data_IF_311286869695
#
_entry.id   IF_311286869695
#
_cell.length_a   1.000
_cell.length_b   1.000
_cell.length_c   1.000
_cell.angle_alpha   90.00
_cell.angle_beta   90.00
_cell.angle_gamma   90.00
#
_symmetry.space_group_name_H-M   'P 1'
#
loop_
_entity.id
_entity.type
_entity.pdbx_description
1 polymer ?
#
# COMPACT_ATOMS: atom_id res chain seq x y z
N UNK A 1 8.70 19.31 7.28
CA UNK A 1 8.40 17.78 7.90
C UNK A 1 7.86 16.85 6.97
N UNK A 2 8.15 15.68 7.23
CA UNK A 2 8.41 14.40 6.23
C UNK A 2 6.79 13.97 6.24
N UNK A 3 6.02 14.12 5.29
CA UNK A 3 4.58 14.30 5.12
C UNK A 3 4.43 12.65 5.28
N UNK A 4 3.90 11.98 5.98
CA UNK A 4 3.39 10.69 6.52
C UNK A 4 2.48 10.31 4.92
N UNK A 5 2.58 9.24 4.36
CA UNK A 5 1.71 8.52 3.83
C UNK A 5 0.96 7.22 3.76
N UNK A 6 -0.25 7.25 4.04
CA UNK A 6 -1.11 5.53 4.17
C UNK A 6 -1.67 5.10 3.17
N UNK A 7 -1.02 3.68 2.69
CA UNK A 7 -1.42 3.14 1.80
C UNK A 7 -2.57 1.86 2.01
N UNK A 8 -3.05 1.48 0.85
CA UNK A 8 -4.30 -0.01 1.86
C UNK A 8 -4.00 -0.74 0.75
N UNK A 9 -3.49 -2.17 0.69
CA UNK A 9 -3.84 -3.48 -0.54
C UNK A 9 -5.56 -3.52 -1.15
N UNK A 10 -5.73 -4.39 -1.33
CA UNK A 10 -6.77 -4.80 -1.55
C UNK A 10 -7.43 -5.86 -0.39
N UNK A 11 -7.00 -6.41 0.75
CA UNK A 11 -7.38 -6.83 2.02
C UNK A 11 -8.76 -6.53 2.55
N UNK A 12 -8.51 -5.56 3.29
CA UNK A 12 -8.95 -4.66 4.17
C UNK A 12 -8.89 -3.23 3.84
N UNK A 13 -9.34 -2.73 2.76
CA UNK A 13 -9.64 -0.95 2.24
C UNK A 13 -10.77 -0.76 3.39
N UNK A 14 -11.34 -1.15 3.85
CA UNK A 14 -12.30 -0.51 5.23
C UNK A 14 -11.71 -0.37 6.79
N UNK A 15 -11.28 -1.17 6.52
CA UNK A 15 -9.66 -0.69 8.23
C UNK A 15 -9.13 0.34 7.44
N UNK A 16 -8.07 0.42 6.43
CA UNK A 16 -7.35 1.62 5.86
C UNK A 16 -8.56 2.55 6.01
N UNK A 17 -9.59 2.83 5.66
CA UNK A 17 -10.32 4.05 5.59
C UNK A 17 -10.53 4.71 7.01
N UNK A 18 -10.66 3.70 7.71
CA UNK A 18 -10.73 4.09 9.28
C UNK A 18 -10.00 4.48 9.48
N UNK A 19 -8.60 4.08 9.93
CA UNK A 19 -7.61 4.37 10.33
C UNK A 19 -6.96 5.67 9.92
N UNK A 20 -7.51 6.08 8.57
CA UNK A 20 -6.76 7.46 8.00
C UNK A 20 -8.09 8.83 8.26
N UNK A 21 -8.96 8.22 8.83
CA UNK A 21 -9.61 8.76 8.91
C UNK A 21 -9.47 9.12 10.71
N UNK A 22 -9.07 8.43 11.83
CA UNK A 22 -8.68 8.24 12.72
C UNK A 22 -7.25 9.87 12.83
N UNK A 23 -6.59 9.09 12.07
CA UNK A 23 -5.40 9.84 12.08
C UNK A 23 -5.57 11.14 11.02
N UNK A 24 -6.54 11.65 10.88
CA UNK A 24 -6.97 13.03 10.37
C UNK A 24 -6.36 12.97 8.71
N UNK A 25 -5.59 12.52 7.81
CA UNK A 25 -5.27 12.08 7.02
C UNK A 25 -5.91 11.12 5.48
N UNK A 26 -5.68 11.68 4.14
CA UNK A 26 -6.11 11.28 3.35
C UNK A 26 -5.46 9.64 2.74
N UNK A 27 -6.35 8.74 2.52
CA UNK A 27 -6.14 7.35 2.16
C UNK A 27 -5.17 7.65 0.63
N UNK A 28 -4.00 7.26 0.71
CA UNK A 28 -3.35 7.63 -0.54
C UNK A 28 -3.43 6.57 -1.43
N UNK A 29 -3.36 6.91 -2.93
CA UNK A 29 -4.09 6.11 -3.78
C UNK A 29 -3.41 5.36 -4.64
N UNK A 30 -3.51 3.81 -4.91
CA UNK A 30 -2.72 3.09 -5.60
C UNK A 30 -3.46 2.67 -6.39
N UNK A 31 -3.34 1.96 -7.59
CA UNK A 31 -3.37 1.07 -9.13
C UNK A 31 -3.38 0.18 -8.80
N UNK A 32 -3.89 -1.18 -8.48
CA UNK A 32 -3.92 -2.02 -8.12
C UNK A 32 -4.75 -3.14 -9.22
N UNK A 33 -4.31 -3.73 -10.30
CA UNK A 33 -4.89 -4.61 -10.77
C UNK A 33 -4.13 -5.87 -11.16
N UNK A 34 -5.25 -7.14 -11.42
CA UNK A 34 -4.37 -8.37 -11.56
C UNK A 34 -4.83 -8.70 -13.22
N UNK A 35 -3.70 -9.49 -13.54
CA UNK A 35 -3.82 -9.88 -14.93
C UNK A 35 -4.50 -11.37 -14.91
N UNK A 36 -5.18 -11.80 -15.93
CA UNK A 36 -5.56 -13.03 -16.30
C UNK A 36 -4.94 -14.59 -16.12
N UNK A 37 -3.58 -13.42 -15.71
CA UNK A 37 -2.65 -14.92 -15.20
C UNK A 37 -1.97 -15.02 -13.95
N UNK A 38 -3.02 -14.40 -13.46
CA UNK A 38 -3.21 -13.85 -11.68
C UNK A 38 -1.77 -12.68 -11.48
N UNK A 39 -1.10 -12.36 -12.11
CA UNK A 39 0.04 -11.35 -12.17
C UNK A 39 -0.71 -10.16 -11.79
N UNK A 40 -0.34 -9.75 -10.22
CA UNK A 40 -0.92 -8.18 -9.24
C UNK A 40 0.40 -7.43 -10.25
N UNK A 41 0.00 -5.63 -11.08
CA UNK A 41 0.40 -5.23 -11.01
C UNK A 41 -0.56 -4.10 -9.62
N UNK A 42 0.53 -3.27 -9.47
CA UNK A 42 0.48 -2.06 -8.40
C UNK A 42 1.43 -0.79 -9.10
N UNK A 43 0.77 0.36 -8.85
CA UNK A 43 1.40 1.75 -9.16
C UNK A 43 1.02 2.74 -8.33
N UNK A 44 1.52 3.62 -7.67
CA UNK A 44 1.38 4.82 -7.18
C UNK A 44 0.93 5.71 -7.79
N UNK A 45 -0.21 6.16 -7.67
CA UNK A 45 -0.59 7.48 -8.51
C UNK A 45 0.09 9.08 -7.55
N UNK A 46 -0.09 9.02 -6.76
CA UNK A 46 0.39 9.91 -5.67
C UNK A 46 2.37 9.95 -5.71
N UNK A 47 3.29 10.91 -5.81
CA UNK A 47 4.88 10.80 -5.28
C UNK A 47 5.04 10.38 -4.26
N UNK A 48 6.00 9.77 -3.93
CA UNK A 48 6.41 8.86 -2.45
C UNK A 48 7.50 9.17 -2.24
N UNK A 49 8.53 9.82 -3.30
CA UNK A 49 9.83 9.64 -3.12
C UNK A 49 10.21 10.77 -2.07
N UNK A 50 10.45 10.35 -0.98
CA UNK A 50 11.47 11.10 0.29
C UNK A 50 10.64 10.76 1.55
N UNK A 51 9.31 10.11 0.86
CA UNK A 51 8.25 10.17 2.46
C UNK A 51 8.49 8.69 3.40
N UNK A 52 7.64 9.10 4.19
CA UNK A 52 6.96 8.32 4.94
C UNK A 52 6.35 7.12 4.89
N UNK A 53 6.35 5.93 3.88
CA UNK A 53 4.98 5.10 3.58
C UNK A 53 4.74 4.23 4.34
N UNK A 54 3.25 4.26 4.83
CA UNK A 54 2.69 3.03 5.59
C UNK A 54 1.92 2.35 4.61
N UNK A 55 2.11 0.85 4.58
CA UNK A 55 0.96 -0.15 3.83
C UNK A 55 -0.01 -0.59 4.79
N UNK A 56 -0.84 -0.67 4.51
CA UNK A 56 -2.16 -1.32 5.37
C UNK A 56 -2.51 -3.03 4.17
N UNK A 57 -2.19 -3.98 4.72
CA UNK A 57 -2.48 -5.02 4.42
C UNK A 57 -2.28 -6.37 4.99
N UNK A 58 -3.47 -6.75 5.26
CA UNK A 58 -3.55 -8.02 5.99
C UNK A 58 -3.67 -9.13 5.05
N UNK A 59 -2.78 -10.10 5.06
CA UNK A 59 -2.62 -11.78 4.72
C UNK A 59 -3.12 -12.72 5.16
N UNK A 60 -4.42 -12.28 5.26
CA UNK A 60 -5.58 -13.36 5.26
C UNK A 60 -6.01 -13.93 4.28
N UNK A 61 -6.84 -14.78 4.32
CA UNK A 61 -7.40 -15.21 3.19
C UNK A 61 -7.95 -14.54 1.54
N UNK A 62 -7.95 -15.02 0.40
CA UNK A 62 -6.45 -15.47 0.33
C UNK A 62 -4.79 -15.21 0.24
N UNK A 63 -4.59 -15.89 1.08
CA UNK A 63 -3.25 -15.32 1.97
C UNK A 63 -1.67 -15.00 1.24
N UNK A 64 -1.72 -15.70 0.24
CA UNK A 64 -0.58 -15.59 -0.81
C UNK A 64 -0.65 -14.83 -1.69
N UNK A 65 -1.61 -14.13 -1.94
CA UNK A 65 -2.13 -13.51 -3.06
C UNK A 65 -1.75 -11.83 -2.12
N UNK A 66 -2.53 -11.64 -1.02
CA UNK A 66 -2.61 -10.54 -0.49
C UNK A 66 -0.87 -10.01 0.53
N UNK A 67 -0.11 -11.29 0.58
CA UNK A 67 1.57 -11.59 0.40
C UNK A 67 2.27 -10.55 -1.02
N UNK A 68 1.39 -11.65 -1.66
CA UNK A 68 2.44 -11.25 -2.77
C UNK A 68 1.66 -9.85 -3.61
N UNK A 69 0.81 -9.34 -2.91
CA UNK A 69 0.43 -7.84 -3.43
C UNK A 69 1.33 -6.66 -2.53
N UNK A 70 1.28 -7.27 -1.09
CA UNK A 70 2.05 -6.43 -0.13
C UNK A 70 3.55 -6.29 -0.66
N UNK A 71 4.22 -7.56 -1.11
CA UNK A 71 5.82 -6.97 -1.52
C UNK A 71 5.76 -6.29 -2.73
N UNK A 72 4.69 -6.40 -3.47
CA UNK A 72 4.90 -5.77 -5.08
C UNK A 72 4.95 -4.37 -5.00
N UNK A 73 3.77 -4.10 -3.84
CA UNK A 73 3.67 -2.64 -2.87
C UNK A 73 4.79 -1.90 -2.48
N UNK A 74 5.59 -2.76 -1.80
CA UNK A 74 6.49 -2.50 -1.18
C UNK A 74 7.97 -2.42 -2.26
N UNK A 75 7.95 -3.12 -2.82
CA UNK A 75 9.45 -2.94 -4.16
C UNK A 75 8.87 -1.88 -5.45
N UNK A 76 7.82 -1.55 -5.06
CA UNK A 76 7.20 0.10 -6.46
C UNK A 76 7.56 0.91 -5.71
N UNK A 77 7.17 1.00 -3.59
CA UNK A 77 7.70 2.09 -3.12
C UNK A 77 9.27 2.17 -3.09
N UNK A 78 9.93 1.20 -3.09
CA UNK A 78 11.27 1.06 -2.80
C UNK A 78 11.88 1.84 -4.15
N UNK A 79 12.03 1.11 -4.78
CA UNK A 79 11.97 2.25 -6.38
C UNK A 79 11.66 3.45 -6.84
N UNK A 80 10.53 3.70 -6.06
CA UNK A 80 10.10 5.12 -6.15
C UNK A 80 10.97 6.06 -5.07
N UNK A 81 12.05 5.22 -4.40
CA UNK A 81 12.26 6.30 -3.17
C UNK A 81 11.99 6.42 -2.25
N UNK A 82 11.23 5.52 -1.73
CA UNK A 82 10.43 6.07 -0.10
C UNK A 82 11.47 5.94 0.81
N UNK A 83 11.55 6.93 1.69
CA UNK A 83 12.54 7.18 2.77
C UNK A 83 12.47 5.65 3.61
N UNK A 84 11.29 5.95 4.09
CA UNK A 84 10.79 4.17 4.68
C UNK A 84 9.22 3.79 4.52
N UNK A 85 9.91 2.68 4.54
CA UNK A 85 8.44 1.59 4.23
C UNK A 85 7.91 0.65 5.38
N UNK A 86 6.97 1.01 6.15
CA UNK A 86 6.50 0.04 7.06
C UNK A 86 5.08 -0.81 6.23
N UNK A 87 5.05 -1.84 6.91
CA UNK A 87 4.24 -3.12 6.75
C UNK A 87 2.81 -2.59 7.98
N UNK A 88 2.01 -2.80 7.69
CA UNK A 88 0.97 -2.98 8.84
C UNK A 88 0.01 -4.31 8.66
N UNK A 89 0.42 -5.60 8.88
CA UNK A 89 -0.69 -6.67 8.81
C UNK A 89 -1.63 -6.77 9.42
#
# INVERSE_FOLDING_TARGET
>A
MSKLLLFSGTSNLKLAKKVARELNIKLGKLAISRFPDNETYCRFEEAVEGKRVFIIQSTCNPGNENLMELLIIIDAAKRSKAKHITAVI
#
